data_IF_112941935521
#
_entry.id   IF_112941935521
#
_cell.length_a   1.000
_cell.length_b   1.000
_cell.length_c   1.000
_cell.angle_alpha   90.00
_cell.angle_beta   90.00
_cell.angle_gamma   90.00
#
_symmetry.space_group_name_H-M   'P 1'
#
loop_
_entity.id
_entity.type
_entity.pdbx_description
1 polymer ?
#
# COMPACT_ATOMS: atom_id res chain seq x y z
N UNK A 1 20.39 -9.06 18.62
CA UNK A 1 20.66 -8.40 17.69
C UNK A 1 19.71 -8.10 16.88
N UNK A 2 19.78 -7.91 16.77
CA UNK A 2 19.00 -7.94 15.61
C UNK A 2 18.92 -6.89 15.09
N UNK A 3 19.23 -6.38 14.71
CA UNK A 3 18.66 -5.26 14.21
C UNK A 3 18.97 -5.28 13.12
N UNK A 4 18.46 -5.16 12.26
CA UNK A 4 18.54 -5.64 11.27
C UNK A 4 19.15 -4.16 10.22
N UNK A 5 18.08 -2.96 10.03
CA UNK A 5 18.08 -1.92 9.40
C UNK A 5 16.75 -1.29 9.76
N UNK A 6 16.78 0.31 9.55
CA UNK A 6 15.64 1.18 9.48
C UNK A 6 15.11 1.37 8.29
N UNK A 7 13.90 1.33 8.75
CA UNK A 7 13.05 1.49 7.38
C UNK A 7 12.70 3.34 7.36
N UNK A 8 12.75 4.06 6.76
CA UNK A 8 12.75 5.33 6.37
C UNK A 8 10.88 5.91 6.56
N UNK A 9 10.78 4.80 5.99
CA UNK A 9 9.25 5.50 5.76
C UNK A 9 8.46 4.45 6.40
N UNK A 10 6.76 4.70 6.16
CA UNK A 10 5.81 4.40 6.94
C UNK A 10 5.00 4.39 5.80
N UNK A 11 4.02 3.09 5.25
CA UNK A 11 3.50 3.15 4.22
C UNK A 11 1.56 2.92 4.65
N UNK A 12 0.90 3.76 4.27
CA UNK A 12 -0.59 3.68 4.31
C UNK A 12 -1.32 3.44 2.91
N UNK A 13 -2.24 1.90 2.80
CA UNK A 13 -2.77 2.14 1.75
C UNK A 13 -4.18 1.42 2.18
N UNK A 14 -5.00 2.17 1.47
CA UNK A 14 -5.99 2.75 1.93
C UNK A 14 -7.18 2.16 0.80
N UNK A 15 -7.97 1.81 1.03
CA UNK A 15 -9.59 1.20 0.34
C UNK A 15 -10.20 2.01 0.05
N UNK A 16 -10.44 2.72 -1.00
CA UNK A 16 -11.12 3.81 -1.37
C UNK A 16 -11.98 3.19 -2.15
N UNK A 17 -11.66 2.15 -3.25
CA UNK A 17 -13.18 2.03 -4.23
C UNK A 17 -13.27 0.29 -4.23
N UNK A 18 -14.27 -0.13 -4.20
CA UNK A 18 -14.64 -1.58 -4.47
C UNK A 18 -15.98 -1.33 -5.21
N UNK A 19 -15.41 -1.94 -6.54
CA UNK A 19 -16.46 -2.55 -7.73
C UNK A 19 -16.56 -3.58 -8.40
N UNK A 20 -17.76 -4.19 -8.72
CA UNK A 20 -17.84 -5.40 -9.42
C UNK A 20 -17.29 -5.52 -10.84
N UNK A 21 -16.25 -5.16 -11.01
CA UNK A 21 -15.46 -5.04 -12.19
C UNK A 21 -15.88 -5.56 -13.53
N UNK A 22 -17.75 -4.84 -13.82
CA UNK A 22 -18.15 -5.45 -14.56
C UNK A 22 -18.78 -6.92 -14.11
N UNK A 23 -18.76 -7.56 -13.15
CA UNK A 23 -19.00 -8.71 -12.03
C UNK A 23 -20.52 -8.05 -11.50
N UNK A 24 -21.00 -9.34 -10.35
CA UNK A 24 -21.55 -9.33 -9.58
C UNK A 24 -20.92 -8.81 -8.42
N UNK A 25 -21.15 -7.52 -7.84
CA UNK A 25 -21.69 -7.42 -6.27
C UNK A 25 -20.29 -7.20 -5.78
N UNK A 26 -19.09 -6.79 -6.80
CA UNK A 26 -17.94 -5.83 -6.25
C UNK A 26 -16.93 -6.30 -5.25
N UNK A 27 -16.97 -7.95 -5.75
CA UNK A 27 -16.46 -8.89 -4.77
C UNK A 27 -14.61 -9.07 -4.95
N UNK A 28 -14.54 -8.97 -3.95
CA UNK A 28 -12.40 -8.71 -3.89
C UNK A 28 -12.08 -10.12 -3.03
N UNK A 29 -11.61 -10.59 -4.01
CA UNK A 29 -10.89 -12.33 -3.49
C UNK A 29 -10.40 -11.93 -2.10
N UNK A 30 -9.54 -11.64 -2.03
CA UNK A 30 -8.79 -10.99 -0.71
C UNK A 30 -9.97 -10.49 0.41
N UNK A 31 -10.96 -9.88 0.22
CA UNK A 31 -12.74 -9.59 1.22
C UNK A 31 -11.97 -8.16 1.53
N UNK A 32 -11.46 -7.29 0.72
CA UNK A 32 -11.07 -5.65 1.05
C UNK A 32 -12.57 -5.01 0.80
N UNK A 33 -12.79 -4.22 1.82
CA UNK A 33 -13.66 -3.44 1.68
C UNK A 33 -13.21 -2.12 1.99
N UNK A 34 -14.51 -0.97 1.20
CA UNK A 34 -13.82 0.00 1.31
C UNK A 34 -13.80 1.00 3.32
N UNK A 35 -12.65 1.52 3.23
CA UNK A 35 -11.87 1.62 4.33
C UNK A 35 -11.05 0.96 5.46
N UNK A 36 -10.81 -0.13 4.87
CA UNK A 36 -9.54 -1.21 5.02
C UNK A 36 -8.73 -0.27 4.78
N UNK A 37 -7.48 -0.27 5.71
CA UNK A 37 -6.56 0.08 5.77
C UNK A 37 -4.74 -0.44 6.36
N UNK A 38 -3.98 -0.64 5.13
CA UNK A 38 -3.29 -1.62 5.44
C UNK A 38 -1.75 -0.91 5.90
N UNK A 39 -1.13 -1.36 6.85
CA UNK A 39 -0.11 0.02 6.81
C UNK A 39 1.11 -0.95 6.95
N UNK A 40 2.19 -0.84 7.03
CA UNK A 40 3.65 -1.68 6.76
C UNK A 40 4.89 -0.55 6.93
N UNK A 41 6.23 -0.83 7.12
CA UNK A 41 7.07 -0.35 6.95
C UNK A 41 8.08 -1.58 6.16
N UNK A 42 8.65 -2.09 6.39
CA UNK A 42 9.49 -2.95 5.77
C UNK A 42 8.55 -4.21 5.44
N UNK A 43 8.09 -4.66 6.24
CA UNK A 43 7.14 -5.80 6.36
C UNK A 43 5.99 -5.77 5.34
N UNK A 44 5.28 -7.08 5.28
CA UNK A 44 3.96 -6.50 4.42
C UNK A 44 2.83 -5.63 4.90
N UNK A 45 2.42 -5.41 4.91
CA UNK A 45 1.17 -4.48 4.77
C UNK A 45 -0.18 -5.34 5.72
N UNK A 46 -0.31 -5.25 6.49
CA UNK A 46 -1.67 -6.04 7.68
C UNK A 46 -2.62 -4.94 7.62
N UNK A 47 -3.86 -4.77 7.79
CA UNK A 47 -4.90 -4.22 7.32
C UNK A 47 -5.21 -3.98 9.58
N UNK A 48 -6.48 -3.72 9.76
CA UNK A 48 -6.62 -3.05 10.83
C UNK A 48 -7.19 -4.62 11.43
N UNK A 49 -7.77 -5.40 10.60
CA UNK A 49 -8.66 -6.74 11.42
C UNK A 49 -7.45 -7.86 10.76
N UNK A 50 -5.84 -7.57 11.26
CA UNK A 50 -5.05 -8.41 10.97
C UNK A 50 -4.39 -9.03 9.96
N UNK A 51 -5.29 -8.88 8.52
CA UNK A 51 -5.67 -9.33 7.04
C UNK A 51 -4.43 -9.08 6.74
N UNK A 52 -3.65 -9.57 5.76
CA UNK A 52 -2.79 -9.35 4.36
C UNK A 52 -2.76 -8.90 3.79
N UNK A 53 -2.11 -8.15 2.98
CA UNK A 53 -2.66 -7.15 1.44
C UNK A 53 -2.42 -8.56 0.74
N UNK A 54 -3.18 -8.42 -0.77
CA UNK A 54 -3.50 -9.78 -1.36
C UNK A 54 -2.03 -9.43 -2.29
N UNK A 55 -2.07 -10.87 -2.37
CA UNK A 55 -0.85 -10.98 -2.98
C UNK A 55 -0.58 -10.48 -3.98
N UNK A 56 -1.51 -10.66 -4.80
CA UNK A 56 -1.55 -10.15 -6.70
C UNK A 56 -1.53 -8.78 -6.14
N UNK A 57 -2.12 -7.85 -5.48
CA UNK A 57 -1.97 -6.50 -5.72
C UNK A 57 -0.59 -6.31 -4.75
N UNK A 58 0.32 -6.61 -4.58
CA UNK A 58 1.09 -7.18 -4.10
C UNK A 58 2.64 -6.37 -5.48
N UNK A 59 2.17 -7.01 -6.17
CA UNK A 59 3.05 -7.08 -7.89
C UNK A 59 2.63 -5.40 -8.02
N UNK A 60 1.41 -4.76 -7.93
CA UNK A 60 1.18 -3.27 -7.87
C UNK A 60 2.10 -2.51 -6.97
N UNK A 61 2.15 -2.94 -5.91
CA UNK A 61 2.41 -1.93 -4.73
C UNK A 61 3.73 -1.92 -4.19
N UNK A 62 4.61 -2.95 -4.52
CA UNK A 62 5.95 -3.16 -4.23
C UNK A 62 6.77 -2.37 -5.19
N UNK A 63 6.55 -2.24 -5.90
CA UNK A 63 7.43 -1.28 -7.02
C UNK A 63 7.72 0.14 -6.46
N UNK A 64 6.15 0.30 -5.77
CA UNK A 64 5.54 1.50 -5.36
C UNK A 64 6.57 2.31 -4.54
N UNK A 65 6.47 1.09 -2.98
CA UNK A 65 6.95 1.29 -2.29
C UNK A 65 8.94 1.47 -2.57
N UNK A 66 9.59 0.30 -3.44
CA UNK A 66 10.90 0.55 -3.76
C UNK A 66 10.94 2.09 -4.16
N UNK A 67 10.14 2.88 -4.92
CA UNK A 67 10.19 3.61 -5.59
C UNK A 67 10.47 4.93 -4.01
N UNK A 68 9.45 4.76 -3.45
CA UNK A 68 9.67 5.84 -2.53
C UNK A 68 11.12 5.38 -1.62
N UNK A 69 11.03 4.49 -1.45
CA UNK A 69 12.35 4.19 -0.96
C UNK A 69 13.89 4.46 -1.31
N UNK A 70 13.75 4.59 -2.76
CA UNK A 70 14.80 4.63 -3.33
C UNK A 70 14.92 6.56 -3.81
N UNK A 71 14.08 7.29 -3.17
CA UNK A 71 13.99 8.55 -3.31
C UNK A 71 13.42 9.07 -4.58
N UNK A 72 12.46 8.50 -4.63
CA UNK A 72 11.60 8.70 -6.54
C UNK A 72 10.47 9.55 -6.09
N UNK A 73 10.00 9.70 -7.25
CA UNK A 73 8.43 10.84 -6.64
C UNK A 73 7.32 9.72 -7.61
N UNK A 74 6.12 9.28 -6.51
CA UNK A 74 5.50 8.54 -7.11
C UNK A 74 4.70 9.09 -8.26
N UNK A 75 4.47 10.56 -9.11
CA UNK A 75 3.74 11.12 -9.48
C UNK A 75 4.46 10.73 -10.76
N UNK A 76 5.64 10.03 -10.91
CA UNK A 76 6.35 9.82 -12.39
C UNK A 76 6.25 8.52 -12.55
N UNK A 77 5.35 7.57 -11.68
CA UNK A 77 4.91 6.37 -12.05
C UNK A 77 3.57 6.36 -13.19
N UNK A 78 3.66 6.25 -14.13
CA UNK A 78 2.60 6.07 -14.99
C UNK A 78 1.31 5.62 -14.75
N UNK A 79 0.38 5.65 -15.36
CA UNK A 79 -1.01 5.40 -15.29
C UNK A 79 -2.20 6.60 -14.43
N UNK A 80 -3.46 6.57 -14.45
CA UNK A 80 -4.10 7.50 -14.01
C UNK A 80 -4.13 7.18 -12.66
N UNK A 81 -5.69 8.21 -11.96
CA UNK A 81 -5.57 8.67 -10.58
C UNK A 81 -7.71 7.91 -11.06
N UNK A 82 -7.83 6.42 -10.16
CA UNK A 82 -8.84 5.96 -10.47
C UNK A 82 -10.60 6.81 -10.00
N UNK A 83 -9.95 7.59 -8.98
CA UNK A 83 -10.82 8.44 -8.19
C UNK A 83 -10.94 9.73 -9.13
N UNK A 84 -10.12 9.96 -10.00
CA UNK A 84 -10.35 11.60 -10.33
C UNK A 84 -9.42 12.51 -10.05
N UNK A 85 -9.07 12.38 -8.71
CA UNK A 85 -8.10 12.73 -8.40
C UNK A 85 -7.07 12.93 -8.26
N UNK A 86 -6.00 13.74 -9.13
CA UNK A 86 -4.83 13.61 -9.01
C UNK A 86 -3.99 13.96 -7.68
N UNK A 87 -3.37 12.99 -7.04
CA UNK A 87 -2.43 13.43 -5.80
C UNK A 87 -2.11 14.64 -6.31
N UNK A 88 -1.40 15.48 -5.51
CA UNK A 88 -0.14 16.20 -5.93
C UNK A 88 0.92 15.90 -4.60
N UNK A 89 1.59 14.59 -4.67
CA UNK A 89 2.61 14.60 -3.85
C UNK A 89 3.64 13.56 -4.32
N UNK A 90 4.68 13.58 -4.15
CA UNK A 90 5.61 12.63 -4.39
C UNK A 90 5.15 11.11 -3.92
N UNK A 91 4.76 11.39 -2.80
CA UNK A 91 4.47 10.38 -1.42
C UNK A 91 3.07 9.86 -1.56
N UNK A 92 2.13 9.91 -2.50
CA UNK A 92 1.05 9.49 -2.75
C UNK A 92 0.87 9.11 -3.76
N UNK A 93 -0.23 8.13 -3.90
CA UNK A 93 -0.53 7.01 -5.57
C UNK A 93 -1.98 6.53 -4.89
N UNK A 94 -2.55 6.72 -6.09
CA UNK A 94 -3.57 5.74 -6.30
C UNK A 94 -3.74 4.12 -7.77
N UNK A 95 -3.96 3.61 -7.25
CA UNK A 95 -4.35 2.42 -8.38
C UNK A 95 -5.08 1.01 -7.96
N UNK A 96 -5.70 0.67 -9.03
CA UNK A 96 -6.01 -0.31 -8.65
C UNK A 96 -5.69 -1.92 -9.07
N UNK A 97 -6.27 -3.12 -8.34
CA UNK A 97 -5.84 -4.34 -8.19
C UNK A 97 -5.64 -4.95 -9.46
N UNK A 98 -5.17 -5.81 -9.65
CA UNK A 98 -4.79 -6.47 -11.20
C UNK A 98 -5.94 -6.72 -11.69
N UNK A 99 -7.15 -7.58 -10.78
CA UNK A 99 -8.16 -7.85 -10.81
C UNK A 99 -9.65 -6.45 -11.23
N UNK A 100 -8.96 -5.42 -11.32
CA UNK A 100 -10.11 -4.38 -11.77
C UNK A 100 -10.81 -4.23 -10.42
N UNK A 101 -10.48 -4.27 -9.36
CA UNK A 101 -12.28 -4.47 -8.30
C UNK A 101 -11.84 -3.27 -7.05
N UNK A 102 -10.43 -3.54 -7.14
CA UNK A 102 -10.30 -2.40 -5.58
C UNK A 102 -9.36 -1.60 -6.07
N UNK A 103 -9.73 -0.20 -5.86
CA UNK A 103 -8.86 1.24 -5.57
C UNK A 103 -8.16 1.28 -4.77
N UNK A 104 -6.99 1.50 -4.32
CA UNK A 104 -6.26 1.87 -3.68
C UNK A 104 -5.54 2.78 -3.09
N UNK A 105 -5.17 3.75 -2.23
CA UNK A 105 -4.31 4.60 -2.52
C UNK A 105 -3.41 4.76 -1.24
N UNK A 106 -2.40 4.83 -1.50
CA UNK A 106 -1.08 4.70 -0.91
C UNK A 106 -0.36 5.92 -0.35
N UNK A 107 -0.04 5.98 0.39
CA UNK A 107 0.51 6.65 1.17
C UNK A 107 1.90 6.72 1.87
N UNK A 108 2.98 7.21 1.47
CA UNK A 108 3.80 7.19 2.54
C UNK A 108 4.44 7.82 3.17
N UNK A 109 5.21 8.18 4.60
CA UNK A 109 5.04 9.09 5.73
C UNK A 109 6.80 9.08 6.04
N UNK A 110 7.10 10.01 5.59
CA UNK A 110 8.71 9.95 5.99
C UNK A 110 8.76 10.07 7.83
N UNK A 111 9.65 9.23 7.99
CA UNK A 111 9.78 8.84 9.61
C UNK A 111 10.95 9.28 10.17
N UNK A 112 12.31 9.40 9.83
CA UNK A 112 13.33 9.74 9.80
C UNK A 112 14.49 8.41 10.21
N UNK A 113 13.65 7.57 10.02
CA UNK A 113 14.73 6.24 10.12
C UNK A 113 14.54 5.83 11.58
N UNK A 114 13.71 6.28 12.20
CA UNK A 114 13.30 5.49 13.48
C UNK A 114 11.98 4.25 13.63
N UNK A 115 11.92 4.15 12.82
CA UNK A 115 10.95 3.15 12.66
C UNK A 115 11.87 1.75 12.14
N UNK A 116 11.98 0.90 12.83
CA UNK A 116 12.51 -0.37 13.10
C UNK A 116 11.82 -1.81 12.75
N UNK A 117 12.48 -1.86 11.77
CA UNK A 117 11.02 -3.24 10.99
C UNK A 117 11.82 -4.61 12.05
N UNK A 118 11.05 -4.56 13.05
CA UNK A 118 11.52 -6.03 13.65
C UNK A 118 10.83 -7.20 13.17
N UNK A 119 9.65 -7.66 12.04
CA UNK A 119 8.53 -8.10 11.87
C UNK A 119 7.36 -8.87 12.86
N UNK A 120 7.44 -7.66 13.86
CA UNK A 120 6.20 -7.90 14.54
C UNK A 120 5.99 -9.06 15.55
N UNK A 121 7.02 -9.91 15.29
CA UNK A 121 7.08 -10.99 15.93
C UNK A 121 8.33 -10.90 16.76
N UNK A 122 9.28 -10.52 16.29
CA UNK A 122 11.12 -10.73 16.99
C UNK A 122 10.93 -9.17 17.85
N UNK A 123 10.46 -9.36 19.05
CA UNK A 123 10.65 -8.54 19.75
C UNK A 123 11.94 -8.53 20.67
N UNK A 124 12.89 -7.70 20.95
CA UNK A 124 13.58 -8.17 21.42
C UNK A 124 13.90 -7.47 22.87
#
# INVERSE_FOLDING_TARGET
MNKWYTEDYEFTIEVIGVSGGGKTEGHCRNGDEVGDIYKCGYDCPVNQRGRGFCSKSMLLLFPMLETVRGGGDLRMIGGFSPSGNVPDSPLVKEFVCPDGVVTYRLTAKKTGGENFHTGGFYRE
#
